data_IF_271349919596
#
_entry.id   IF_271349919596
#
_cell.length_a   1.000
_cell.length_b   1.000
_cell.length_c   1.000
_cell.angle_alpha   90.00
_cell.angle_beta   90.00
_cell.angle_gamma   90.00
#
_symmetry.space_group_name_H-M   'P 1'
#
loop_
_entity.id
_entity.type
_entity.pdbx_description
1 polymer ?
#
# COMPACT_ATOMS: atom_id res chain seq x y z
N UNK A 1 -0.35 31.84 13.91
CA UNK A 1 0.11 30.54 13.35
C UNK A 1 -0.43 29.98 12.16
N UNK A 2 0.00 29.69 11.38
CA UNK A 2 -0.93 29.67 10.49
C UNK A 2 -0.89 28.14 9.88
N UNK A 3 -1.74 27.49 10.40
CA UNK A 3 -1.69 25.63 10.02
C UNK A 3 -2.08 25.72 8.49
N UNK A 4 -0.76 24.92 8.04
CA UNK A 4 -0.90 24.63 6.65
C UNK A 4 -2.36 24.15 6.41
N UNK A 5 -3.07 24.98 5.27
CA UNK A 5 -3.83 23.43 5.20
C UNK A 5 -3.14 22.61 4.01
N UNK A 6 -3.39 21.25 4.57
CA UNK A 6 -2.52 19.88 3.83
C UNK A 6 -3.99 19.89 2.80
N UNK A 7 -3.19 19.58 1.39
CA UNK A 7 -3.81 20.14 0.60
C UNK A 7 -4.97 18.48 0.69
N UNK A 8 -6.18 19.03 0.86
CA UNK A 8 -7.21 17.77 1.19
C UNK A 8 -7.22 17.01 0.19
N UNK A 9 -7.06 15.66 0.39
CA UNK A 9 -7.01 14.60 -0.66
C UNK A 9 -7.81 13.92 -0.74
N UNK A 10 -9.73 14.67 -0.47
CA UNK A 10 -10.73 14.00 -0.26
C UNK A 10 -10.92 13.72 -1.52
N UNK A 11 -11.20 12.08 -2.22
CA UNK A 11 -11.74 11.94 -3.21
C UNK A 11 -11.45 10.40 -3.45
N UNK A 12 -11.27 9.67 -4.85
CA UNK A 12 -11.61 8.74 -5.43
C UNK A 12 -10.65 8.74 -5.99
N UNK A 13 -9.29 7.86 -6.15
CA UNK A 13 -8.27 7.77 -6.81
C UNK A 13 -8.20 6.40 -7.46
N UNK A 14 -7.42 6.37 -8.76
CA UNK A 14 -6.52 4.98 -9.37
C UNK A 14 -5.22 5.06 -8.70
N UNK A 15 -5.02 4.05 -7.68
CA UNK A 15 -3.67 3.59 -7.43
C UNK A 15 -3.06 2.62 -8.84
N UNK A 16 -1.67 3.12 -9.26
CA UNK A 16 -1.05 2.22 -9.98
C UNK A 16 -0.12 2.10 -9.30
N UNK A 17 0.97 0.88 -9.44
CA UNK A 17 2.33 0.51 -9.12
C UNK A 17 3.09 0.38 -10.03
N UNK A 18 4.47 0.08 -10.32
CA UNK A 18 5.12 0.21 -11.42
C UNK A 18 5.62 -1.44 -11.72
N UNK A 19 4.82 -2.17 -11.31
CA UNK A 19 4.35 -3.38 -11.70
C UNK A 19 3.24 -3.72 -12.45
N UNK A 20 2.25 -2.58 -12.42
CA UNK A 20 1.00 -2.75 -13.25
C UNK A 20 0.09 -2.90 -12.57
N UNK A 21 0.04 -3.43 -11.00
CA UNK A 21 -1.02 -3.42 -11.07
C UNK A 21 -1.89 -1.85 -10.09
N UNK A 22 -3.24 -2.07 -10.02
CA UNK A 22 -4.32 -1.51 -9.93
C UNK A 22 -5.03 -1.22 -8.98
N UNK A 23 -5.74 -0.72 -8.15
CA UNK A 23 -6.40 -0.63 -7.02
C UNK A 23 -7.62 0.75 -7.54
N UNK A 24 -8.59 0.77 -6.80
CA UNK A 24 -9.09 1.61 -6.53
C UNK A 24 -9.35 2.55 -4.89
N UNK A 25 -8.15 3.69 -4.57
CA UNK A 25 -8.43 4.31 -3.04
C UNK A 25 -9.55 5.37 -3.15
N UNK A 26 -10.07 4.91 -1.99
CA UNK A 26 -11.36 6.55 -1.36
C UNK A 26 -10.52 7.40 -0.21
N UNK A 27 -10.05 8.03 -0.08
CA UNK A 27 -9.24 8.98 0.46
C UNK A 27 -10.33 9.95 1.27
N UNK A 28 -10.31 10.30 2.78
CA UNK A 28 -10.99 11.20 3.35
C UNK A 28 -9.99 11.75 4.97
N UNK A 29 -9.71 13.14 4.47
CA UNK A 29 -8.65 13.47 5.10
C UNK A 29 -9.36 14.20 6.50
N UNK A 30 -9.16 13.75 7.52
CA UNK A 30 -9.49 15.06 8.48
C UNK A 30 -8.17 15.63 9.53
N UNK A 31 -7.89 16.51 10.06
CA UNK A 31 -7.40 17.23 10.47
C UNK A 31 -7.54 17.99 11.93
N UNK A 32 -6.74 17.34 13.38
CA UNK A 32 -7.45 17.92 14.22
C UNK A 32 -5.74 17.00 15.44
N UNK A 33 -5.33 18.04 15.91
CA UNK A 33 -4.18 19.08 15.31
C UNK A 33 -3.24 18.48 14.51
N UNK A 34 -3.42 17.28 13.86
CA UNK A 34 -3.15 16.78 13.01
C UNK A 34 -3.47 16.23 11.84
N UNK A 35 -2.82 15.94 10.78
CA UNK A 35 -3.89 15.51 9.45
C UNK A 35 -3.78 13.52 9.30
N UNK A 36 -4.80 12.86 9.17
CA UNK A 36 -4.91 11.96 9.11
C UNK A 36 -5.54 11.58 8.02
N UNK A 37 -5.33 10.61 6.44
CA UNK A 37 -5.95 10.15 5.46
C UNK A 37 -6.43 8.96 6.11
N UNK A 38 -7.73 8.85 6.06
CA UNK A 38 -8.21 7.63 6.36
C UNK A 38 -8.86 6.52 4.33
N UNK A 39 -8.04 5.96 4.38
CA UNK A 39 -8.12 5.02 2.59
C UNK A 39 -8.95 3.96 2.70
N UNK A 40 -9.83 3.96 1.86
CA UNK A 40 -10.36 2.09 1.69
C UNK A 40 -9.82 1.67 0.47
N UNK A 41 -9.59 0.82 -0.08
CA UNK A 41 -9.08 0.15 -0.79
C UNK A 41 -10.36 -0.79 -1.30
N UNK A 42 -10.53 -0.83 -2.46
CA UNK A 42 -11.74 -2.03 -3.14
C UNK A 42 -10.73 -3.40 -3.83
N UNK A 43 -11.20 -4.56 -2.93
CA UNK A 43 -12.32 -4.65 -1.94
C UNK A 43 -12.32 -4.95 -0.81
N UNK A 44 -12.84 -3.71 -0.15
CA UNK A 44 -13.10 -3.30 1.51
C UNK A 44 -12.47 -3.46 2.39
N UNK A 45 -11.03 -2.88 2.03
CA UNK A 45 -9.60 -2.85 3.11
C UNK A 45 -9.49 -1.35 3.36
N UNK A 46 -9.09 -1.24 4.24
CA UNK A 46 -8.66 0.52 4.64
C UNK A 46 -8.00 0.46 5.80
N UNK A 47 -7.38 1.79 5.76
CA UNK A 47 -5.92 1.76 7.19
C UNK A 47 -6.20 3.66 6.78
N UNK A 48 -5.31 3.81 8.11
CA UNK A 48 -5.55 5.52 8.50
C UNK A 48 -3.86 5.98 8.45
N UNK A 49 -2.84 6.67 7.11
CA UNK A 49 -2.30 7.66 7.44
C UNK A 49 -1.95 9.10 7.70
N UNK A 50 -1.16 8.99 9.01
CA UNK A 50 -0.86 10.38 9.37
C UNK A 50 -0.02 11.00 8.53
N UNK A 51 -0.51 12.67 8.95
CA UNK A 51 0.22 12.69 7.54
C UNK A 51 2.07 13.74 8.30
N UNK A 52 3.31 12.81 8.07
CA UNK A 52 4.49 13.09 9.07
C UNK A 52 5.35 14.18 7.74
N UNK A 53 5.81 14.91 8.21
CA UNK A 53 6.98 15.70 7.36
C UNK A 53 6.81 15.91 5.75
N UNK A 54 5.27 16.13 6.23
CA UNK A 54 4.64 16.41 4.65
C UNK A 54 4.25 15.38 4.03
N UNK A 55 4.38 14.45 4.38
CA UNK A 55 3.74 13.08 3.50
C UNK A 55 3.14 12.04 4.08
N UNK A 56 1.73 11.61 3.70
CA UNK A 56 1.21 10.46 4.78
C UNK A 56 1.83 9.15 4.76
N UNK A 57 2.35 8.94 5.79
CA UNK A 57 3.04 7.14 6.00
C UNK A 57 2.29 6.52 6.72
N UNK A 58 2.01 5.01 6.71
CA UNK A 58 1.71 4.21 7.57
C UNK A 58 2.57 3.13 7.27
N UNK A 59 3.00 2.10 8.64
CA UNK A 59 3.02 0.76 8.32
C UNK A 59 1.97 -0.54 8.54
N UNK A 60 1.40 -1.48 7.41
CA UNK A 60 0.40 -2.36 7.45
C UNK A 60 0.25 -3.43 6.58
N UNK A 61 -0.31 -4.30 7.78
CA UNK A 61 0.02 -6.28 6.95
C UNK A 61 -1.11 -6.03 5.74
N UNK A 62 -0.43 -6.35 4.58
CA UNK A 62 -1.49 -6.71 3.37
C UNK A 62 -1.47 -8.54 3.36
N UNK A 63 -2.98 -8.84 3.25
CA UNK A 63 -2.72 -10.39 3.63
C UNK A 63 -2.37 -11.23 2.42
N UNK A 64 -2.36 -10.20 1.00
CA UNK A 64 -1.95 -10.93 0.03
C UNK A 64 -1.43 -10.39 -1.12
N UNK A 65 -0.08 -9.98 -0.43
CA UNK A 65 0.99 -8.97 -1.33
C UNK A 65 2.11 -10.09 -1.42
N UNK A 66 2.32 -11.09 -1.21
CA UNK A 66 3.36 -11.72 -1.95
C UNK A 66 2.84 -12.79 -2.43
N UNK A 67 3.23 -13.15 -3.97
CA UNK A 67 2.40 -14.48 -4.67
C UNK A 67 3.74 -15.09 -4.60
N UNK A 68 3.93 -16.52 -3.64
CA UNK A 68 4.87 -17.67 -4.13
C UNK A 68 4.77 -18.64 -5.06
N UNK A 69 5.71 -18.87 -6.13
CA UNK A 69 5.87 -19.31 -6.93
C UNK A 69 5.36 -21.44 -6.27
N UNK A 70 4.27 -22.18 -6.88
CA UNK A 70 4.12 -23.41 -6.26
C UNK A 70 5.66 -24.18 -6.70
N UNK A 71 5.97 -25.00 -5.48
CA UNK A 71 7.04 -26.08 -6.01
C UNK A 71 6.67 -27.67 -5.41
N UNK A 72 7.42 -27.61 -6.58
CA UNK A 72 6.71 -29.51 -6.70
C UNK A 72 8.05 -30.32 -6.20
N UNK A 73 7.45 -30.95 -5.05
CA UNK A 73 8.72 -31.87 -4.34
C UNK A 73 8.47 -33.41 -4.50
N UNK A 74 9.15 -33.70 -5.62
CA UNK A 74 9.44 -35.03 -6.22
C UNK A 74 8.53 -35.41 -7.28
N UNK A 75 8.41 -36.90 -7.53
CA UNK A 75 7.00 -37.08 -8.77
C UNK A 75 5.89 -37.42 -8.14
N UNK A 76 5.83 -37.36 -6.92
CA UNK A 76 4.48 -37.60 -6.03
C UNK A 76 3.67 -36.46 -6.33
N UNK A 77 3.63 -35.19 -7.05
CA UNK A 77 3.11 -34.34 -7.22
C UNK A 77 2.64 -33.47 -6.19
N UNK A 78 3.51 -33.69 -4.82
CA UNK A 78 3.28 -32.59 -3.69
C UNK A 78 3.86 -31.18 -4.11
N UNK A 79 3.19 -30.38 -3.85
CA UNK A 79 3.27 -28.84 -4.18
C UNK A 79 3.20 -28.19 -2.40
N UNK A 80 4.47 -27.28 -2.08
CA UNK A 80 5.03 -26.55 -0.90
C UNK A 80 5.18 -25.32 -1.06
N UNK A 81 4.70 -24.42 -0.10
CA UNK A 81 4.79 -23.17 -0.26
C UNK A 81 4.81 -22.09 -1.25
N UNK A 82 3.67 -22.38 -2.29
CA UNK A 82 3.37 -21.61 -3.19
C UNK A 82 1.61 -20.57 -2.63
N UNK A 83 1.19 -20.00 -3.28
CA UNK A 83 0.14 -18.98 -2.77
C UNK A 83 0.28 -17.54 -2.39
N UNK A 84 -0.53 -17.06 -1.68
CA UNK A 84 -0.69 -15.79 -1.65
C UNK A 84 0.00 -15.75 0.02
N UNK A 85 0.55 -14.53 0.40
CA UNK A 85 1.10 -14.68 1.44
C UNK A 85 0.94 -13.07 2.22
N UNK A 86 0.95 -12.75 3.07
CA UNK A 86 1.03 -11.63 3.91
C UNK A 86 2.34 -10.57 3.67
N UNK A 87 2.72 -9.74 3.54
CA UNK A 87 3.80 -8.89 4.04
C UNK A 87 2.94 -7.46 4.74
N UNK A 88 3.88 -7.19 5.65
CA UNK A 88 4.20 -5.93 6.33
C UNK A 88 4.88 -5.14 4.87
N UNK A 89 4.11 -3.59 5.29
CA UNK A 89 4.68 -2.74 3.99
C UNK A 89 4.28 -1.69 5.43
N UNK A 90 5.91 -0.73 4.77
CA UNK A 90 6.01 0.54 4.98
C UNK A 90 5.50 1.59 4.26
N UNK A 91 4.49 2.54 3.56
CA UNK A 91 3.62 3.04 2.74
C UNK A 91 3.81 4.57 2.79
N UNK A 92 4.44 5.32 1.93
CA UNK A 92 4.69 6.70 2.35
C UNK A 92 4.03 7.67 0.81
N UNK A 93 3.53 8.97 1.00
CA UNK A 93 3.05 9.28 -0.73
C UNK A 93 3.11 10.66 -0.22
N UNK A 94 3.32 11.58 -0.86
CA UNK A 94 3.05 13.30 -1.04
C UNK A 94 1.59 13.68 -1.42
N UNK A 95 0.65 14.05 -0.63
CA UNK A 95 -0.42 14.74 -0.94
C UNK A 95 -0.66 15.57 -2.06
N UNK A 96 0.65 16.45 -2.90
CA UNK A 96 0.67 17.43 -3.70
C UNK A 96 0.99 16.92 -5.42
N UNK A 97 2.08 15.86 -4.94
CA UNK A 97 2.22 15.58 -6.16
C UNK A 97 2.05 13.60 -6.42
N UNK A 98 1.46 13.14 -5.75
CA UNK A 98 0.29 12.27 -5.47
C UNK A 98 0.95 11.00 -5.91
N UNK A 99 2.27 11.05 -6.02
CA UNK A 99 3.27 9.99 -5.76
C UNK A 99 3.84 9.40 -4.45
N UNK A 100 3.83 7.65 -4.53
CA UNK A 100 4.32 7.40 -3.54
C UNK A 100 4.97 6.20 -3.38
N UNK A 101 5.75 5.48 -2.26
CA UNK A 101 6.57 4.36 -2.43
C UNK A 101 6.07 3.45 -1.53
N UNK A 102 5.97 1.92 -1.48
CA UNK A 102 6.15 1.34 -0.34
C UNK A 102 7.26 0.04 -0.36
N UNK A 103 7.65 0.34 0.74
CA UNK A 103 8.72 -0.57 1.03
C UNK A 103 8.10 -2.22 1.69
N UNK A 104 8.30 -3.17 1.67
CA UNK A 104 8.20 -4.24 1.97
C UNK A 104 9.38 -4.77 2.92
N UNK A 105 8.68 -4.51 4.37
CA UNK A 105 9.81 -5.03 5.46
C UNK A 105 9.96 -6.08 5.93
N UNK A 106 8.74 -6.90 5.79
CA UNK A 106 8.60 -8.50 6.62
C UNK A 106 7.58 -9.00 6.04
N UNK A 107 7.74 -10.52 5.80
CA UNK A 107 6.77 -11.59 5.54
C UNK A 107 7.29 -12.98 6.28
N UNK A 108 6.04 -13.69 5.92
CA UNK A 108 6.30 -14.93 6.24
C UNK A 108 6.61 -15.55 5.42
N UNK A 109 6.56 -15.19 3.93
CA UNK A 109 6.75 -16.13 2.68
C UNK A 109 7.92 -16.86 2.85
N UNK A 110 7.59 -18.09 1.71
CA UNK A 110 9.12 -18.65 1.96
C UNK A 110 9.57 -18.75 0.89
N UNK A 111 9.05 -18.26 -0.04
CA UNK A 111 9.96 -17.92 -1.09
C UNK A 111 10.54 -16.31 -0.96
N UNK A 112 10.29 -15.74 0.32
CA UNK A 112 10.91 -14.11 0.81
C UNK A 112 10.38 -13.13 -0.50
N UNK A 113 11.05 -11.95 0.08
CA UNK A 113 10.29 -10.71 -1.04
C UNK A 113 11.71 -10.12 -2.24
N UNK A 114 11.43 -10.60 -3.65
CA UNK A 114 12.09 -10.54 -4.56
C UNK A 114 12.32 -8.88 -4.61
N UNK A 115 11.43 -8.17 -4.51
CA UNK A 115 11.27 -6.69 -4.57
C UNK A 115 10.79 -6.02 -3.39
N UNK A 116 11.82 -5.82 -2.78
CA UNK A 116 11.40 -4.74 -1.13
C UNK A 116 11.11 -3.75 -1.51
N UNK A 117 10.89 -2.99 -2.94
CA UNK A 117 10.74 -1.85 -2.85
C UNK A 117 9.85 -1.14 -4.29
N UNK A 118 8.72 -0.65 -4.08
CA UNK A 118 8.31 -0.63 -5.77
C UNK A 118 7.53 1.02 -5.12
N UNK A 119 7.20 1.71 -6.07
CA UNK A 119 6.77 2.69 -6.48
C UNK A 119 5.57 3.41 -6.85
N UNK A 120 4.27 3.99 -6.61
CA UNK A 120 3.25 4.41 -7.33
C UNK A 120 2.42 6.13 -7.26
N UNK A 121 1.47 5.54 -8.14
CA UNK A 121 0.96 6.85 -8.42
C UNK A 121 -0.57 6.62 -7.90
N UNK A 122 -0.94 7.80 -7.82
CA UNK A 122 -2.39 8.77 -7.17
C UNK A 122 -3.07 9.40 -8.39
N UNK A 123 -3.85 8.85 -9.35
CA UNK A 123 -4.86 9.48 -10.23
C UNK A 123 -5.96 9.82 -9.57
N UNK A 124 -6.31 11.26 -9.32
CA UNK A 124 -7.57 11.54 -8.93
C UNK A 124 -9.11 11.06 -9.87
N UNK A 125 -9.70 10.40 -9.66
CA UNK A 125 -11.14 10.11 -10.49
C UNK A 125 -11.92 11.21 -10.14
N UNK A 126 -12.01 12.11 -11.25
CA UNK A 126 -13.13 13.39 -11.03
C UNK A 126 -12.61 14.62 -10.83
#
# INVERSE_FOLDING_TARGET
>A
MARADSPAMDGVYTYLDDDGFAATWTVRTTCSPDCVAQVTTTPGHGFAAPLINGRHTVTRTVPDGVTCPEYFLGDNGSTWGGGMHPVTVHQSWDPRTLVGEVDFVDSPAPCGIPDPHDTFTLTKVG
#
